data_IF_308899284980
#
_entry.id   IF_308899284980
#
_cell.length_a   1.000
_cell.length_b   1.000
_cell.length_c   1.000
_cell.angle_alpha   90.00
_cell.angle_beta   90.00
_cell.angle_gamma   90.00
#
_symmetry.space_group_name_H-M   'P 1'
#
loop_
_entity.id
_entity.type
_entity.pdbx_description
1 polymer ?
#
# COMPACT_ATOMS: atom_id res chain seq x y z
N UNK A 1 -4.57 -23.08 -14.77
CA UNK A 1 -4.39 -21.88 -15.48
C UNK A 1 -3.38 -21.24 -14.18
N UNK A 2 -2.07 -20.90 -14.05
CA UNK A 2 -1.12 -20.23 -13.58
C UNK A 2 -1.68 -18.67 -13.72
N UNK A 3 -2.12 -17.93 -12.14
CA UNK A 3 -2.29 -16.79 -11.94
C UNK A 3 -1.25 -16.11 -11.38
N UNK A 4 -0.81 -14.59 -11.86
CA UNK A 4 0.01 -14.00 -11.69
C UNK A 4 -0.28 -12.61 -10.97
N UNK A 5 -0.22 -12.67 -9.81
CA UNK A 5 -1.26 -11.19 -8.88
C UNK A 5 0.20 -10.30 -8.68
N UNK A 6 0.18 -8.95 -9.13
CA UNK A 6 0.81 -8.08 -8.54
C UNK A 6 0.54 -7.06 -7.69
N UNK A 7 0.61 -7.27 -6.57
CA UNK A 7 0.73 -6.23 -5.47
C UNK A 7 -0.42 -6.98 -4.32
N UNK A 8 -0.21 -6.76 -3.21
CA UNK A 8 -0.40 -8.00 -1.81
C UNK A 8 -1.28 -6.85 -1.18
N UNK A 9 -2.41 -6.31 -1.60
CA UNK A 9 -3.16 -5.14 -1.23
C UNK A 9 -4.34 -5.84 -1.01
N UNK A 10 -5.42 -5.10 -0.40
CA UNK A 10 -7.04 -5.58 -0.05
C UNK A 10 -7.52 -6.50 -1.62
N UNK A 11 -6.83 -5.84 -2.73
CA UNK A 11 -7.19 -6.31 -3.98
C UNK A 11 -6.85 -7.54 -4.56
N UNK A 12 -5.26 -7.56 -4.15
CA UNK A 12 -4.65 -8.61 -4.56
C UNK A 12 -4.82 -9.80 -3.67
N UNK A 13 -5.60 -9.90 -2.30
CA UNK A 13 -6.18 -10.91 -1.30
C UNK A 13 -7.20 -11.28 -2.01
N UNK A 14 -8.40 -10.39 -2.26
CA UNK A 14 -9.70 -10.36 -2.90
C UNK A 14 -9.42 -11.69 -4.19
N UNK A 15 -8.43 -10.72 -5.20
CA UNK A 15 -8.21 -11.99 -6.50
C UNK A 15 -7.41 -12.82 -5.96
N UNK A 16 -6.74 -13.14 -5.47
CA UNK A 16 -6.32 -14.24 -4.87
C UNK A 16 -6.82 -15.64 -4.35
N UNK A 17 -8.01 -15.19 -3.47
CA UNK A 17 -9.13 -16.09 -3.11
C UNK A 17 -10.00 -16.22 -4.16
N UNK A 18 -10.64 -15.39 -4.78
CA UNK A 18 -11.49 -15.45 -6.02
C UNK A 18 -10.81 -16.97 -7.15
N UNK A 19 -9.49 -16.79 -7.09
CA UNK A 19 -8.71 -17.36 -8.07
C UNK A 19 -9.06 -18.79 -7.90
N UNK A 20 -8.21 -18.64 -6.55
CA UNK A 20 -7.84 -20.29 -5.31
C UNK A 20 -9.45 -20.88 -5.53
N UNK A 21 -10.82 -20.54 -5.05
CA UNK A 21 -11.75 -20.81 -5.75
C UNK A 21 -12.47 -21.70 -6.34
N UNK A 22 -11.63 -21.27 -7.73
CA UNK A 22 -11.83 -21.56 -9.01
C UNK A 22 -10.57 -22.90 -9.72
N UNK A 23 -9.95 -23.39 -8.88
CA UNK A 23 -8.84 -23.84 -9.23
C UNK A 23 -7.50 -23.44 -9.58
N UNK A 24 -7.51 -22.48 -9.64
CA UNK A 24 -6.33 -21.46 -10.45
C UNK A 24 -5.11 -21.91 -9.39
N UNK A 25 -3.88 -22.00 -9.72
CA UNK A 25 -2.73 -22.31 -9.22
C UNK A 25 -2.57 -20.46 -8.88
N UNK A 26 -1.83 -19.50 -8.13
CA UNK A 26 -1.78 -18.36 -7.76
C UNK A 26 -0.60 -18.09 -7.17
N UNK A 27 0.29 -17.02 -8.01
CA UNK A 27 1.11 -16.45 -7.17
C UNK A 27 0.83 -15.03 -7.22
N UNK A 28 1.42 -14.32 -5.51
CA UNK A 28 1.47 -12.82 -5.36
C UNK A 28 2.08 -12.34 -5.46
N UNK A 29 3.05 -11.61 -5.93
CA UNK A 29 4.22 -11.04 -5.73
C UNK A 29 3.98 -9.34 -4.74
N UNK A 30 4.72 -8.61 -4.30
CA UNK A 30 4.57 -7.72 -3.28
C UNK A 30 5.29 -7.15 -3.17
N UNK A 31 6.13 -5.76 -2.96
CA UNK A 31 7.35 -5.13 -2.61
C UNK A 31 7.44 -5.10 -1.61
N UNK A 32 6.85 -5.07 -0.47
CA UNK A 32 6.48 -4.96 0.81
C UNK A 32 6.81 -6.68 1.54
N UNK A 33 7.12 -6.78 2.93
CA UNK A 33 7.41 -8.14 3.35
C UNK A 33 6.00 -8.49 4.21
N UNK A 34 4.92 -8.08 3.77
CA UNK A 34 3.49 -8.60 4.60
C UNK A 34 2.74 -8.49 3.30
N UNK A 35 1.66 -8.97 3.30
CA UNK A 35 -0.15 -9.16 2.79
C UNK A 35 -0.85 -7.66 3.65
N UNK A 36 -1.20 -6.98 2.70
CA UNK A 36 -2.15 -5.82 3.15
C UNK A 36 -2.13 -4.74 2.73
N UNK A 37 -1.10 -4.07 1.96
CA UNK A 37 -1.13 -2.81 1.09
C UNK A 37 -1.16 -1.60 1.95
N UNK A 38 -1.44 -0.46 1.76
CA UNK A 38 -1.95 0.53 2.13
C UNK A 38 -3.01 0.31 3.53
N UNK A 39 -3.79 -0.87 4.03
CA UNK A 39 -4.75 -0.79 5.01
C UNK A 39 -3.55 -0.93 5.94
N UNK A 40 -2.20 -1.60 6.31
CA UNK A 40 -1.30 -1.68 7.20
C UNK A 40 -0.88 -0.59 8.09
N UNK A 41 -1.20 1.00 7.60
CA UNK A 41 -0.64 2.03 7.65
C UNK A 41 -1.84 3.18 7.92
N UNK A 42 -3.15 2.24 8.07
CA UNK A 42 -4.42 3.32 7.83
C UNK A 42 -4.67 2.80 9.62
N UNK A 43 -4.45 3.49 10.91
CA UNK A 43 -4.80 3.40 12.14
C UNK A 43 -6.25 3.86 12.16
N UNK A 44 -6.71 4.76 11.89
CA UNK A 44 -7.97 5.56 11.87
C UNK A 44 -8.92 4.27 11.45
N UNK A 45 -10.11 4.34 12.13
CA UNK A 45 -11.46 3.62 11.94
C UNK A 45 -11.89 4.16 10.03
N UNK A 46 -13.47 3.01 9.96
CA UNK A 46 -13.59 3.39 8.36
C UNK A 46 -13.76 2.29 7.71
N UNK A 47 -12.88 1.41 8.00
CA UNK A 47 -12.95 0.22 7.02
C UNK A 47 -14.09 -1.60 7.31
N UNK A 48 -14.73 -1.38 6.81
CA UNK A 48 -15.54 -2.71 7.03
C UNK A 48 -16.77 -2.14 7.96
N UNK A 49 -16.78 -3.33 9.07
CA UNK A 49 -18.18 -3.02 10.47
C UNK A 49 -17.24 -1.51 10.94
N UNK A 50 -16.24 -0.40 10.55
CA UNK A 50 -15.71 0.38 11.92
C UNK A 50 -14.57 0.24 12.20
N UNK A 51 -13.99 -1.01 11.49
CA UNK A 51 -12.95 -1.44 11.79
C UNK A 51 -11.07 -0.16 11.81
N UNK A 52 -10.39 -0.19 11.90
CA UNK A 52 -8.93 0.02 11.85
C UNK A 52 -8.35 -0.50 10.25
N UNK A 53 -7.75 0.25 9.67
CA UNK A 53 -7.13 -0.50 8.49
C UNK A 53 -6.23 -1.41 8.66
N UNK A 54 -5.82 -1.86 9.83
CA UNK A 54 -4.95 -2.85 10.17
C UNK A 54 -5.84 -4.27 10.69
N UNK A 55 -6.16 -4.47 11.46
CA UNK A 55 -7.76 -4.95 11.71
C UNK A 55 -8.61 -5.04 10.92
N UNK A 56 -8.86 -4.36 9.67
CA UNK A 56 -9.49 -5.10 8.14
C UNK A 56 -8.22 -5.82 7.34
N UNK A 57 -6.62 -5.63 7.64
CA UNK A 57 -6.06 -6.57 6.89
C UNK A 57 -5.67 -7.96 7.39
N UNK A 58 -5.87 -7.81 8.65
CA UNK A 58 -5.48 -8.73 9.55
C UNK A 58 -7.20 -9.32 9.21
N UNK A 59 -8.11 -9.43 8.64
CA UNK A 59 -9.19 -9.85 8.84
C UNK A 59 -9.74 -11.02 7.11
N UNK A 60 -9.12 -9.63 5.78
CA UNK A 60 -8.61 -10.16 4.83
C UNK A 60 -7.51 -11.28 5.09
N UNK A 61 -6.83 -11.95 5.83
CA UNK A 61 -5.50 -12.44 5.59
C UNK A 61 -6.19 -13.83 6.57
N UNK A 62 -6.78 -13.89 7.39
CA UNK A 62 -7.29 -14.87 7.78
C UNK A 62 -8.39 -15.59 6.33
N UNK A 63 -8.61 -15.26 5.44
CA UNK A 63 -9.31 -15.58 4.42
C UNK A 63 -8.12 -16.11 3.14
N UNK A 64 -6.74 -15.72 3.42
CA UNK A 64 -6.06 -15.95 2.42
C UNK A 64 -5.69 -17.24 2.01
N UNK A 65 -6.12 -17.72 0.79
CA UNK A 65 -5.68 -19.44 0.64
C UNK A 65 -4.27 -19.72 1.17
N UNK A 66 -4.09 -21.03 1.49
CA UNK A 66 -3.14 -21.46 1.71
C UNK A 66 -2.27 -21.99 0.46
N UNK A 67 -2.77 -22.30 -0.07
CA UNK A 67 -2.62 -22.94 -1.77
C UNK A 67 -1.72 -21.82 -2.59
N UNK A 68 -1.72 -20.14 -2.20
CA UNK A 68 -1.52 -19.28 -2.94
C UNK A 68 0.01 -18.93 -2.77
N UNK A 69 0.32 -18.84 -3.40
CA UNK A 69 2.31 -18.72 -2.86
C UNK A 69 2.25 -16.73 -2.67
N UNK A 70 2.61 -16.59 -1.78
CA UNK A 70 3.07 -14.92 -1.31
C UNK A 70 4.98 -14.74 -2.37
N UNK A 71 5.27 -13.98 -2.74
CA UNK A 71 6.45 -13.52 -2.82
C UNK A 71 6.58 -12.29 -2.61
N UNK A 72 6.97 -12.24 -0.70
CA UNK A 72 7.33 -10.99 -0.52
C UNK A 72 8.22 -10.19 -0.82
N UNK A 73 8.86 -8.85 -0.79
CA UNK A 73 10.04 -8.01 -0.48
C UNK A 73 10.58 -8.22 -2.57
N UNK A 74 9.89 -8.38 -3.37
CA UNK A 74 10.16 -8.56 -4.50
C UNK A 74 9.30 -7.27 -5.60
N UNK A 75 10.07 -6.83 -6.32
CA UNK A 75 9.46 -6.16 -7.40
C UNK A 75 9.11 -6.49 -8.40
N UNK A 76 8.18 -6.30 -9.21
CA UNK A 76 8.00 -6.77 -10.45
C UNK A 76 8.67 -5.64 -11.47
N UNK A 77 9.71 -5.77 -12.33
CA UNK A 77 10.69 -5.17 -13.14
C UNK A 77 10.02 -5.09 -14.22
N UNK A 78 9.56 -5.90 -14.95
CA UNK A 78 8.69 -6.05 -16.39
C UNK A 78 7.73 -7.23 -16.23
N UNK A 79 7.13 -6.90 -17.51
CA UNK A 79 6.25 -8.01 -17.74
C UNK A 79 6.28 -8.32 -19.41
N UNK A 80 6.49 -9.35 -20.29
CA UNK A 80 6.77 -9.27 -21.63
C UNK A 80 5.48 -10.28 -22.19
N UNK A 81 5.51 -9.79 -23.42
CA UNK A 81 4.37 -10.17 -23.85
C UNK A 81 4.54 -12.03 -24.28
N UNK A 82 5.28 -12.58 -23.92
CA UNK A 82 5.62 -13.72 -23.71
C UNK A 82 4.85 -14.57 -22.35
N UNK A 83 4.55 -13.55 -21.57
CA UNK A 83 3.92 -13.82 -20.35
C UNK A 83 4.95 -14.20 -19.21
N UNK A 84 6.16 -13.71 -19.64
CA UNK A 84 7.25 -13.96 -18.63
C UNK A 84 6.92 -12.61 -17.55
N UNK A 85 7.26 -12.47 -16.11
CA UNK A 85 7.33 -11.27 -15.11
C UNK A 85 8.72 -11.76 -14.99
N UNK A 86 9.41 -10.12 -14.80
CA UNK A 86 10.70 -10.34 -14.59
C UNK A 86 10.94 -9.68 -12.93
N UNK A 87 11.67 -10.13 -12.16
CA UNK A 87 11.41 -9.77 -10.97
C UNK A 87 12.69 -9.55 -10.31
N UNK A 88 12.92 -8.64 -9.11
CA UNK A 88 13.94 -8.27 -8.52
C UNK A 88 14.67 -9.90 -8.34
N UNK A 89 16.03 -9.23 -8.03
CA UNK A 89 17.33 -10.78 -7.51
C UNK A 89 16.90 -11.54 -9.09
N UNK A 90 16.50 -11.21 -10.01
CA UNK A 90 17.26 -12.27 -11.39
C UNK A 90 16.25 -13.36 -11.60
N UNK A 91 15.17 -13.29 -11.06
CA UNK A 91 14.19 -14.46 -11.14
C UNK A 91 13.22 -14.16 -11.98
N UNK A 92 12.84 -15.21 -12.48
CA UNK A 92 11.44 -14.98 -13.99
C UNK A 92 10.26 -15.99 -13.60
N UNK A 93 8.79 -15.50 -13.73
CA UNK A 93 7.86 -16.31 -13.15
C UNK A 93 7.16 -16.35 -14.59
N UNK A 94 7.13 -17.24 -15.28
CA UNK A 94 5.73 -17.57 -16.46
C UNK A 94 4.47 -17.91 -15.86
N UNK A 95 3.33 -16.72 -16.41
CA UNK A 95 2.43 -16.93 -15.76
C UNK A 95 1.30 -16.95 -17.49
N UNK A 96 0.45 -17.50 -17.36
CA UNK A 96 -1.04 -17.73 -18.56
C UNK A 96 -1.67 -16.25 -18.20
N UNK A 97 -2.28 -16.00 -17.19
CA UNK A 97 -2.88 -14.49 -16.65
C UNK A 97 -2.20 -13.63 -15.19
N UNK A 98 -2.33 -12.41 -16.17
CA UNK A 98 -2.04 -11.50 -14.64
C UNK A 98 -2.76 -10.77 -14.58
N UNK A 99 -2.85 -10.65 -13.32
CA UNK A 99 -4.07 -9.01 -12.58
C UNK A 99 -3.18 -8.47 -11.99
N UNK A 100 -3.27 -7.00 -11.97
CA UNK A 100 -2.81 -5.84 -11.78
C UNK A 100 -3.48 -5.55 -10.66
N UNK A 101 -2.76 -5.50 -9.70
CA UNK A 101 -3.36 -4.97 -7.74
C UNK A 101 -2.24 -4.08 -7.27
N UNK A 102 -1.64 -3.19 -8.10
CA UNK A 102 -1.03 -2.36 -7.86
C UNK A 102 -1.18 -1.56 -6.86
N UNK A 103 -2.55 -1.00 -6.73
CA UNK A 103 -2.75 0.01 -6.16
C UNK A 103 -2.88 1.33 -6.73
N UNK A 104 -2.60 2.76 -5.81
CA UNK A 104 -2.27 4.08 -6.40
C UNK A 104 -1.14 3.91 -5.80
N UNK A 105 -0.78 5.48 -6.17
CA UNK A 105 0.58 6.19 -5.60
C UNK A 105 0.30 7.37 -5.79
N UNK A 106 0.73 8.17 -4.76
CA UNK A 106 0.31 9.71 -4.26
C UNK A 106 1.26 10.53 -5.70
N UNK A 107 0.85 11.70 -5.97
CA UNK A 107 2.00 12.56 -6.67
C UNK A 107 3.09 12.86 -5.57
N UNK A 108 4.51 12.97 -5.94
CA UNK A 108 5.50 13.30 -5.25
C UNK A 108 5.45 15.02 -5.41
N UNK A 109 5.81 15.54 -4.10
CA UNK A 109 5.77 16.83 -3.80
C UNK A 109 6.72 17.61 -5.09
N UNK A 110 7.48 16.53 -5.62
CA UNK A 110 8.30 17.31 -6.78
C UNK A 110 7.66 17.45 -8.10
N UNK A 111 6.77 16.55 -8.40
CA UNK A 111 6.09 16.94 -9.67
C UNK A 111 4.62 18.08 -9.37
N UNK A 112 4.35 18.41 -8.19
CA UNK A 112 3.54 19.55 -8.20
C UNK A 112 3.99 20.92 -8.27
N UNK A 113 3.41 21.77 -9.09
CA UNK A 113 3.66 23.07 -9.30
C UNK A 113 3.40 24.25 -8.21
N UNK A 114 4.21 23.62 -7.01
CA UNK A 114 4.49 24.65 -5.99
C UNK A 114 5.29 25.53 -5.99
N UNK A 115 5.43 26.61 -5.90
CA UNK A 115 6.59 27.37 -5.92
C UNK A 115 7.49 27.89 -4.66
N UNK A 116 8.91 27.66 -5.25
CA UNK A 116 9.86 28.37 -3.96
C UNK A 116 10.24 27.11 -3.82
N UNK A 117 11.52 27.34 -2.67
CA UNK A 117 12.38 25.95 -2.36
C UNK A 117 11.81 24.85 -1.93
N UNK A 118 12.75 23.79 -1.79
CA UNK A 118 12.13 22.53 -1.68
C UNK A 118 12.82 21.98 -0.40
N UNK A 119 13.02 22.54 1.08
CA UNK A 119 13.98 22.10 1.91
C UNK A 119 13.22 20.69 2.30
N UNK A 120 14.14 20.18 3.15
CA UNK A 120 13.67 19.11 3.81
C UNK A 120 12.49 18.78 4.74
N UNK A 121 11.48 17.89 5.06
CA UNK A 121 10.78 17.60 5.75
C UNK A 121 8.96 17.92 4.67
N UNK A 122 9.17 17.93 3.71
CA UNK A 122 8.29 18.57 2.40
C UNK A 122 7.77 16.57 2.38
N UNK A 123 6.58 16.05 2.99
CA UNK A 123 6.14 14.89 2.39
C UNK A 123 4.98 14.78 2.22
N UNK A 124 4.81 13.28 1.62
CA UNK A 124 3.19 13.12 0.95
C UNK A 124 2.71 12.96 2.02
N UNK A 125 0.77 13.25 2.35
CA UNK A 125 0.29 12.47 3.33
C UNK A 125 0.79 11.03 3.73
N UNK A 126 0.32 10.25 2.66
CA UNK A 126 0.37 8.90 2.87
C UNK A 126 1.95 8.50 3.25
N UNK A 127 3.10 8.87 2.58
CA UNK A 127 4.27 9.14 3.34
C UNK A 127 4.34 9.28 4.76
N UNK A 128 3.93 10.22 5.17
CA UNK A 128 3.84 10.73 6.89
C UNK A 128 3.29 10.02 7.54
N UNK A 129 1.81 9.43 7.08
CA UNK A 129 1.21 8.46 7.51
C UNK A 129 1.99 6.49 7.85
N UNK A 130 2.37 6.10 6.67
CA UNK A 130 3.23 5.49 6.60
C UNK A 130 4.85 5.49 7.57
N UNK A 131 5.42 6.58 7.62
CA UNK A 131 6.48 6.73 8.92
C UNK A 131 5.42 7.13 10.23
N UNK A 132 5.21 7.86 10.31
CA UNK A 132 4.10 7.76 11.85
C UNK A 132 3.39 5.95 12.00
N UNK A 133 2.71 5.41 11.06
CA UNK A 133 2.17 4.34 11.87
C UNK A 133 3.05 2.65 11.38
N UNK A 134 3.91 2.68 10.63
CA UNK A 134 4.92 1.68 10.62
C UNK A 134 6.21 1.69 10.93
N UNK A 135 6.41 2.73 10.91
CA UNK A 135 8.32 3.16 11.61
C UNK A 135 8.20 3.86 13.25
N UNK A 136 7.20 4.59 13.80
CA UNK A 136 7.15 5.34 14.47
C UNK A 136 8.03 6.73 14.83
N UNK A 137 8.05 7.11 13.85
CA UNK A 137 8.55 8.37 13.42
C UNK A 137 7.40 9.36 13.76
N UNK A 138 7.48 10.21 14.29
CA UNK A 138 6.75 11.16 14.56
C UNK A 138 7.21 12.23 13.92
N UNK A 139 6.52 13.77 13.65
CA UNK A 139 6.98 14.84 12.81
C UNK A 139 7.61 15.43 14.36
N UNK A 140 9.08 16.29 14.20
CA UNK A 140 9.37 17.15 15.46
C UNK A 140 8.58 18.62 15.98
N UNK A 141 7.70 19.30 14.92
CA UNK A 141 7.28 20.13 15.39
C UNK A 141 6.36 20.61 14.56
N UNK A 142 5.99 21.87 14.54
CA UNK A 142 4.68 22.45 14.01
C UNK A 142 4.28 21.78 12.29
N UNK A 143 3.58 21.24 12.43
CA UNK A 143 2.68 20.67 11.02
C UNK A 143 1.91 21.60 10.05
N UNK A 144 2.14 21.98 9.04
CA UNK A 144 1.45 22.58 7.89
C UNK A 144 0.81 21.30 6.79
N UNK A 145 -0.42 21.60 6.84
CA UNK A 145 -0.95 20.21 5.45
C UNK A 145 -1.49 20.89 4.40
N UNK A 146 -1.46 20.90 3.39
CA UNK A 146 -1.40 21.58 2.46
C UNK A 146 -2.50 20.39 1.33
N UNK A 147 -3.55 21.15 2.07
CA UNK A 147 -4.90 20.20 1.21
C UNK A 147 -6.19 19.46 2.24
N UNK A 148 -7.47 19.90 2.37
CA UNK A 148 -8.34 19.55 2.70
C UNK A 148 -9.28 18.36 2.58
N UNK A 149 -8.68 17.28 1.80
CA UNK A 149 -9.04 16.29 1.37
C UNK A 149 -9.25 15.11 2.61
N UNK A 150 -9.90 14.08 2.59
CA UNK A 150 -9.91 12.93 3.33
C UNK A 150 -8.39 13.03 4.07
N UNK A 151 -7.57 12.21 3.21
CA UNK A 151 -6.17 11.80 3.84
C UNK A 151 -5.56 13.09 4.71
N UNK A 152 -5.57 14.16 4.49
CA UNK A 152 -4.80 15.69 5.19
C UNK A 152 -6.07 15.86 6.19
N UNK A 153 -7.29 15.52 6.25
CA UNK A 153 -8.59 15.69 7.74
C UNK A 153 -7.86 14.56 8.90
N UNK A 154 -7.54 13.22 8.04
CA UNK A 154 -7.06 11.79 8.89
C UNK A 154 -6.31 12.36 9.30
N UNK A 155 -4.50 12.56 8.38
CA UNK A 155 -3.40 13.13 9.29
C UNK A 155 -3.32 14.17 9.89
N UNK A 156 -4.33 15.16 9.99
CA UNK A 156 -4.41 16.33 10.67
C UNK A 156 -4.69 15.95 12.44
N UNK A 157 -5.62 15.08 12.24
CA UNK A 157 -6.62 14.19 13.35
C UNK A 157 -5.36 14.06 14.27
N UNK A 158 -4.93 12.90 13.30
CA UNK A 158 -3.96 11.80 14.04
C UNK A 158 -2.31 12.76 14.79
N UNK A 159 -2.00 14.00 14.00
CA UNK A 159 -0.77 14.82 14.42
C UNK A 159 -1.24 15.54 15.84
N UNK A 160 -2.47 16.38 15.47
CA UNK A 160 -2.97 16.94 16.86
C UNK A 160 -3.62 16.07 17.76
N UNK A 161 -3.50 14.92 17.88
CA UNK A 161 -3.80 13.86 19.22
C UNK A 161 -2.48 13.43 19.57
N UNK A 162 -1.18 13.98 18.95
CA UNK A 162 -0.10 13.99 19.73
C UNK A 162 0.31 14.99 20.84
N UNK A 163 -0.41 16.18 20.86
CA UNK A 163 -0.32 17.60 21.17
C UNK A 163 0.79 18.55 20.05
N UNK A 164 1.13 17.93 18.67
CA UNK A 164 1.75 18.65 17.53
C UNK A 164 0.54 19.30 17.42
N UNK A 165 1.19 21.05 17.10
CA UNK A 165 0.39 21.78 16.72
C UNK A 165 0.06 21.79 14.82
N UNK A 166 -0.92 21.74 14.42
CA UNK A 166 -1.13 21.46 13.24
C UNK A 166 -1.68 22.35 12.29
N UNK A 167 -1.87 23.18 11.37
CA UNK A 167 -2.69 24.09 10.15
C UNK A 167 -2.33 23.21 8.57
N UNK A 168 -3.81 23.28 8.81
CA UNK A 168 -4.77 22.64 7.70
C UNK A 168 -4.86 24.07 6.44
N UNK A 169 -4.43 24.05 5.40
CA UNK A 169 -4.52 24.93 4.57
C UNK A 169 -4.99 24.46 3.25
#
# INVERSE_FOLDING_TARGET
MNILIIGGGAAGIAAAKSACARGCKVAVVDRKPRLGGVLLQCSHPGFGANRTGTEYADSLLESFPKEAAFIPNTTVLSVEKTKIARLSGGRELAFSCLILATGCREIPAGALPIAGTRPQGIYTAGQMQEMMNLHGIIPPGPVVILGSGDIGLIMADQIAALDIPVTLV
#
